data_IF_852962216884
#
_entry.id   IF_852962216884
#
_cell.length_a   1.000
_cell.length_b   1.000
_cell.length_c   1.000
_cell.angle_alpha   90.00
_cell.angle_beta   90.00
_cell.angle_gamma   90.00
#
_symmetry.space_group_name_H-M   'P 1'
#
loop_
_entity.id
_entity.type
_entity.pdbx_description
1 polymer ?
#
# COMPACT_ATOMS: atom_id res chain seq x y z
N UNK A 1 7.38 15.27 9.77
CA UNK A 1 6.02 16.48 9.43
C UNK A 1 5.24 16.05 10.94
N UNK A 2 4.12 14.91 11.41
CA UNK A 2 3.15 14.94 12.10
C UNK A 2 3.56 15.24 13.53
N UNK A 3 4.91 14.66 13.58
CA UNK A 3 5.56 14.98 15.14
C UNK A 3 6.28 16.24 15.19
N UNK A 4 6.63 17.18 14.26
CA UNK A 4 6.94 18.38 14.40
C UNK A 4 5.69 19.48 13.96
N UNK A 5 5.21 19.04 13.35
CA UNK A 5 3.47 20.31 13.35
C UNK A 5 2.32 19.60 13.44
N UNK A 6 1.59 20.59 14.26
CA UNK A 6 0.28 20.15 14.80
C UNK A 6 -0.66 19.74 13.56
N UNK A 7 -1.92 19.17 13.66
CA UNK A 7 -2.54 19.31 12.57
C UNK A 7 -4.24 20.04 12.49
N UNK A 8 -4.27 20.53 11.61
CA UNK A 8 -5.16 21.68 11.92
C UNK A 8 -6.62 21.27 11.99
N UNK A 9 -7.07 19.87 12.49
CA UNK A 9 -7.91 19.00 12.65
C UNK A 9 -7.87 18.58 13.77
N UNK A 10 -6.89 18.79 14.62
CA UNK A 10 -6.82 18.59 16.14
C UNK A 10 -6.57 16.92 16.44
N UNK A 11 -6.95 16.26 15.13
CA UNK A 11 -6.32 14.62 14.92
C UNK A 11 -5.13 14.29 15.79
N UNK A 12 -5.21 13.23 16.46
CA UNK A 12 -3.77 12.44 16.90
C UNK A 12 -3.55 11.54 16.00
N UNK A 13 -2.30 11.64 15.20
CA UNK A 13 -1.67 11.33 14.09
C UNK A 13 -0.23 10.08 14.63
N UNK A 14 -0.55 8.82 14.27
CA UNK A 14 1.16 8.08 14.65
C UNK A 14 1.38 7.44 13.42
N UNK A 15 2.60 7.10 12.72
CA UNK A 15 2.65 6.55 11.37
C UNK A 15 3.71 5.05 12.40
N UNK A 16 3.37 4.33 12.01
CA UNK A 16 3.84 2.96 12.04
C UNK A 16 4.21 2.08 10.97
N UNK A 17 5.53 1.69 10.70
CA UNK A 17 6.21 0.43 9.45
C UNK A 17 6.61 -0.69 10.71
N UNK A 18 6.15 -1.39 10.47
CA UNK A 18 6.66 -3.22 10.89
C UNK A 18 7.90 -3.36 10.29
N UNK A 19 8.14 -2.94 9.32
CA UNK A 19 9.27 -3.79 9.06
C UNK A 19 10.20 -2.89 8.34
N UNK A 20 12.18 -3.21 7.84
CA UNK A 20 12.55 -2.59 7.35
C UNK A 20 13.67 -3.51 6.26
N UNK A 21 13.07 -3.71 5.34
CA UNK A 21 13.98 -5.24 4.31
C UNK A 21 14.49 -4.88 3.84
N UNK A 22 14.60 -4.07 3.02
CA UNK A 22 15.49 -2.65 2.04
C UNK A 22 15.38 -3.82 0.87
N UNK A 23 15.88 -4.65 0.45
CA UNK A 23 15.35 -5.52 -0.67
C UNK A 23 14.70 -6.54 -0.73
N UNK A 24 13.83 -7.17 -1.87
CA UNK A 24 13.17 -8.55 -2.04
C UNK A 24 14.27 -9.62 -1.31
N UNK A 25 13.73 -10.47 -0.83
CA UNK A 25 14.49 -11.89 -0.68
C UNK A 25 13.52 -12.92 -0.41
N UNK A 26 13.31 -12.67 -1.60
CA UNK A 26 12.34 -14.08 -1.97
C UNK A 26 12.94 -15.55 -1.50
N UNK A 27 12.10 -16.25 -1.01
CA UNK A 27 12.52 -17.95 -0.56
C UNK A 27 13.18 -17.96 1.18
N UNK A 28 13.58 -16.78 1.18
CA UNK A 28 13.73 -16.87 2.88
C UNK A 28 12.31 -16.97 4.09
N UNK A 29 12.29 -17.81 4.63
CA UNK A 29 11.18 -17.77 5.18
C UNK A 29 10.41 -16.80 6.12
N UNK A 30 11.41 -16.16 6.67
CA UNK A 30 11.29 -15.29 8.01
C UNK A 30 10.98 -13.76 7.19
N UNK A 31 11.58 -13.38 5.82
CA UNK A 31 11.52 -12.59 5.08
C UNK A 31 9.91 -12.58 4.67
N UNK A 32 9.47 -14.17 3.58
CA UNK A 32 8.46 -13.69 3.09
C UNK A 32 7.07 -13.94 4.47
N UNK A 33 7.15 -14.17 5.75
CA UNK A 33 6.15 -14.16 6.91
C UNK A 33 6.35 -13.12 7.02
N UNK A 34 7.48 -11.99 7.27
CA UNK A 34 6.74 -10.97 7.39
C UNK A 34 6.17 -9.62 6.53
N UNK A 35 6.60 -10.60 5.38
CA UNK A 35 5.75 -9.94 3.93
C UNK A 35 4.28 -10.02 3.96
N UNK A 36 4.01 -11.63 4.43
CA UNK A 36 2.72 -11.63 4.43
C UNK A 36 1.97 -11.32 5.44
N UNK A 37 2.85 -11.20 6.53
CA UNK A 37 2.01 -10.66 8.34
C UNK A 37 1.91 -8.82 7.43
N UNK A 38 2.70 -7.96 6.69
CA UNK A 38 2.43 -6.85 6.74
C UNK A 38 1.34 -7.07 5.59
N UNK A 39 1.08 -7.28 4.28
CA UNK A 39 -0.63 -7.64 3.59
C UNK A 39 -1.18 -7.68 4.68
N UNK A 40 -1.43 -9.27 5.48
CA UNK A 40 -2.46 -8.92 6.35
C UNK A 40 -2.96 -7.58 7.08
N UNK A 41 -1.51 -7.01 7.67
CA UNK A 41 -1.99 -5.93 8.36
C UNK A 41 -2.51 -4.78 8.06
N UNK A 42 -2.13 -4.15 6.32
CA UNK A 42 -2.63 -3.68 5.61
C UNK A 42 -4.17 -4.13 5.27
N UNK A 43 -4.63 -5.29 5.42
CA UNK A 43 -5.92 -5.70 5.12
C UNK A 43 -6.60 -5.44 6.09
N UNK A 44 -6.06 -5.12 7.19
CA UNK A 44 -7.17 -4.74 8.76
C UNK A 44 -7.55 -3.03 8.98
N UNK A 45 -6.66 -2.40 8.02
CA UNK A 45 -7.18 -1.32 7.58
C UNK A 45 -8.75 -0.46 6.93
N UNK A 46 -9.28 0.32 7.62
CA UNK A 46 -10.15 1.06 7.27
C UNK A 46 -9.98 1.79 5.87
N UNK A 47 -9.30 2.29 5.53
CA UNK A 47 -8.95 2.96 4.29
C UNK A 47 -7.36 2.06 4.04
N UNK A 48 -7.38 2.09 2.40
CA UNK A 48 -6.01 1.44 1.84
C UNK A 48 -5.47 2.65 0.95
N UNK A 49 -4.43 2.91 0.69
CA UNK A 49 -3.68 3.44 -0.44
C UNK A 49 -2.69 2.30 -0.78
N UNK A 50 -2.89 1.93 -2.30
CA UNK A 50 -1.85 0.72 -2.57
C UNK A 50 -0.92 1.99 -3.71
N UNK A 51 -0.03 0.87 -4.27
CA UNK A 51 0.87 1.72 -5.52
C UNK A 51 0.54 0.64 -6.46
N UNK A 52 0.56 1.47 -7.75
CA UNK A 52 0.31 0.84 -8.76
C UNK A 52 0.98 -0.57 -9.47
N UNK A 53 0.55 -1.41 -9.59
CA UNK A 53 1.33 -2.63 -10.49
C UNK A 53 1.76 -3.24 -9.32
N UNK A 54 1.64 -3.11 -7.92
CA UNK A 54 1.93 -3.83 -6.76
C UNK A 54 0.97 -4.96 -6.54
N UNK A 55 1.12 -6.49 -6.73
CA UNK A 55 0.84 -7.31 -6.38
C UNK A 55 0.45 -7.43 -4.88
N UNK A 56 1.25 -6.98 -4.20
CA UNK A 56 1.44 -7.01 -2.61
C UNK A 56 0.28 -6.46 -2.36
N UNK A 57 -0.34 -4.88 -2.88
CA UNK A 57 -1.23 -4.57 -2.50
C UNK A 57 -2.47 -5.12 -2.88
N UNK A 58 -2.38 -5.75 -3.70
CA UNK A 58 -4.05 -6.80 -4.74
C UNK A 58 -3.98 -7.40 -3.38
N UNK A 59 -3.45 -8.17 -2.74
CA UNK A 59 -3.26 -9.57 -1.84
C UNK A 59 -4.17 -8.82 -0.41
N UNK A 60 -3.51 -7.63 -0.04
CA UNK A 60 -3.88 -6.66 1.05
C UNK A 60 -5.26 -5.98 0.61
N UNK A 61 -5.58 -5.41 -0.28
CA UNK A 61 -6.89 -4.93 -0.91
C UNK A 61 -8.06 -6.26 -0.79
N UNK A 62 -7.58 -7.62 -1.35
CA UNK A 62 -8.64 -8.70 -1.75
C UNK A 62 -8.85 -8.90 -0.49
N UNK A 63 -7.86 -9.33 0.72
CA UNK A 63 -7.96 -9.71 2.01
C UNK A 63 -9.07 -8.84 2.70
N UNK A 64 -9.14 -8.20 2.73
CA UNK A 64 -9.65 -6.88 3.59
C UNK A 64 -11.47 -6.23 2.96
N UNK A 65 -11.46 -6.96 1.38
CA UNK A 65 -12.37 -6.30 1.05
C UNK A 65 -12.42 -4.79 0.76
N UNK A 66 -11.28 -4.13 0.64
CA UNK A 66 -11.31 -3.43 0.21
C UNK A 66 -10.89 -2.45 -1.06
N UNK A 67 -11.63 -1.16 -1.35
CA UNK A 67 -11.13 -0.37 -2.65
C UNK A 67 -10.36 0.10 -2.28
N UNK A 68 -9.47 0.39 -2.47
CA UNK A 68 -8.05 1.12 -2.12
C UNK A 68 -8.19 2.53 -3.43
N UNK A 69 -7.49 3.45 -2.71
CA UNK A 69 -6.60 4.60 -2.97
C UNK A 69 -5.59 4.50 -4.14
N UNK A 70 -5.20 3.82 -5.54
CA UNK A 70 -3.83 4.02 -6.40
C UNK A 70 -3.35 5.23 -6.36
N UNK A 71 -2.01 5.31 -5.62
CA UNK A 71 -0.90 5.95 -6.41
C UNK A 71 -0.25 5.56 -7.90
N UNK A 72 -0.48 6.31 -8.93
CA UNK A 72 -0.05 6.15 -9.90
C UNK A 72 1.45 6.08 -9.97
N UNK A 73 1.82 5.22 -10.88
CA UNK A 73 3.31 5.00 -10.96
C UNK A 73 4.14 6.09 -11.37
N UNK A 74 5.32 6.91 -10.83
CA UNK A 74 5.83 8.64 -11.23
C UNK A 74 6.44 7.96 -12.68
N UNK A 75 6.51 8.92 -13.46
CA UNK A 75 7.44 8.90 -14.65
C UNK A 75 8.49 10.35 -14.65
N UNK A 76 10.03 9.71 -15.10
CA UNK A 76 11.09 10.59 -14.80
C UNK A 76 11.12 10.94 -13.22
N UNK A 77 10.91 9.84 -12.74
CA UNK A 77 11.29 10.45 -11.11
C UNK A 77 10.36 11.96 -11.20
N UNK A 78 9.57 11.82 -11.65
CA UNK A 78 7.71 13.49 -11.69
C UNK A 78 6.88 12.75 -10.47
N UNK A 79 6.66 13.32 -9.46
CA UNK A 79 5.28 12.95 -8.71
C UNK A 79 3.85 13.20 -9.86
N UNK A 80 3.20 11.95 -10.15
CA UNK A 80 2.02 12.54 -11.22
C UNK A 80 0.90 13.57 -10.60
N UNK A 81 0.34 13.84 -11.59
CA UNK A 81 -1.01 14.92 -11.17
C UNK A 81 -2.26 14.25 -12.42
N UNK A 82 -3.19 13.56 -10.98
CA UNK A 82 -3.77 13.50 -10.21
C UNK A 82 -2.43 12.78 -9.54
N UNK A 83 -2.19 12.84 -7.91
CA UNK A 83 -1.05 11.44 -7.54
C UNK A 83 -1.95 10.37 -7.01
N UNK A 84 -2.80 10.21 -7.01
CA UNK A 84 -3.98 8.73 -7.15
C UNK A 84 -5.40 9.26 -7.05
N UNK A 85 -5.69 7.70 -7.28
CA UNK A 85 -7.57 7.76 -7.48
C UNK A 85 -8.22 6.54 -6.96
N UNK A 86 -9.23 6.72 -6.77
CA UNK A 86 -10.11 5.52 -5.91
C UNK A 86 -10.03 4.57 -7.27
N UNK A 87 -9.74 3.16 -7.12
CA UNK A 87 -10.30 2.34 -8.23
C UNK A 87 -11.56 1.88 -7.92
N UNK A 88 -11.53 0.69 -9.17
CA UNK A 88 -13.40 0.69 -9.34
C UNK A 88 -14.11 -0.57 -8.62
N UNK A 89 -13.13 -1.59 -8.39
CA UNK A 89 -13.33 -2.58 -7.38
C UNK A 89 -12.12 -3.04 -7.00
N UNK A 90 -12.56 -4.09 -5.58
CA UNK A 90 -11.47 -4.71 -4.94
C UNK A 90 -10.49 -5.72 -5.62
N UNK A 91 -11.10 -5.99 -7.42
CA UNK A 91 -10.47 -7.11 -7.79
C UNK A 91 -8.80 -7.10 -8.01
N UNK A 92 -7.86 -7.62 -8.09
CA UNK A 92 -7.16 -7.79 -8.60
C UNK A 92 -6.96 -7.47 -10.08
N UNK A 93 -5.58 -6.77 -10.50
CA UNK A 93 -5.52 -6.27 -12.44
C UNK A 93 -5.14 -8.02 -12.41
N UNK A 94 -5.42 -8.31 -14.25
CA UNK A 94 -4.64 -8.81 -14.65
C UNK A 94 -3.86 -8.32 -15.49
N UNK A 95 -1.94 -8.15 -15.28
CA UNK A 95 -1.16 -7.73 -16.27
C UNK A 95 -1.22 -8.39 -17.76
N UNK A 96 -1.30 -9.53 -17.72
CA UNK A 96 -1.29 -10.18 -19.13
C UNK A 96 -1.97 -10.97 -19.62
N UNK A 97 -2.87 -10.06 -20.17
CA UNK A 97 -4.31 -10.88 -20.94
C UNK A 97 -4.16 -11.66 -22.54
N UNK A 98 -4.79 -12.34 -22.59
CA UNK A 98 -4.03 -13.14 -23.86
C UNK A 98 -4.30 -12.14 -24.95
#
# INVERSE_FOLDING_TARGET
>A
MYWEYPTVTGEVISVSQPSHEGHQQTEKQIHNQKAWAEMYLLSLTDVLVTSSWSTFGYVAQGLGGLKPWILYKPENETAPDPPCRRVMSMEPCFHAPP
#
